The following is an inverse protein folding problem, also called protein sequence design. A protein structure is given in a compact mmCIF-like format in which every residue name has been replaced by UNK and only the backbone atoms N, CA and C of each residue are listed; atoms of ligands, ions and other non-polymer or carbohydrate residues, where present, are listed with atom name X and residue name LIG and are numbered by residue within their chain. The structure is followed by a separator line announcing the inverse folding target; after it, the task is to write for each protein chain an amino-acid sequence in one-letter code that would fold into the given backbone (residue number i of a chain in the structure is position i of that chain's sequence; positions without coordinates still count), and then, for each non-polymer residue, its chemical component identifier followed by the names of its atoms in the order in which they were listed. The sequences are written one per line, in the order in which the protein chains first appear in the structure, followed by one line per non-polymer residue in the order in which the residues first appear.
data_IF_705195116564
#
_entry.id   IF_705195116564
#
_cell.length_a   1.000
_cell.length_b   1.000
_cell.length_c   1.000
_cell.angle_alpha   90.00
_cell.angle_beta   90.00
_cell.angle_gamma   90.00
#
_symmetry.space_group_name_H-M   'P 1'
#
loop_
_entity.id
_entity.type
_entity.pdbx_description
1 polymer ?
#
# COMPACT_ATOMS: atom_id res chain seq x y z
N UNK A 1 30.69 -57.80 -43.75
CA UNK A 1 31.16 -56.50 -44.01
C UNK A 1 30.05 -55.87 -43.60
N UNK A 2 30.38 -54.39 -42.99
CA UNK A 2 29.51 -53.76 -41.81
C UNK A 2 28.26 -53.18 -42.21
N UNK A 3 27.15 -53.16 -41.70
CA UNK A 3 26.24 -51.88 -41.09
C UNK A 3 26.69 -50.64 -41.13
N UNK A 4 26.25 -50.13 -41.36
CA UNK A 4 26.55 -48.26 -41.13
C UNK A 4 25.36 -48.11 -40.28
N UNK A 5 25.84 -48.03 -38.77
CA UNK A 5 24.42 -47.08 -37.96
C UNK A 5 24.44 -46.05 -38.02
N UNK A 6 23.66 -45.78 -38.37
CA UNK A 6 23.10 -43.46 -38.15
C UNK A 6 23.40 -43.63 -36.67
N UNK A 7 24.29 -42.34 -36.57
CA UNK A 7 23.95 -41.65 -35.00
C UNK A 7 23.77 -40.77 -35.21
N UNK A 8 22.31 -40.38 -35.46
CA UNK A 8 21.77 -39.03 -35.18
C UNK A 8 22.32 -38.33 -34.01
N UNK A 9 22.76 -37.62 -33.55
CA UNK A 9 22.93 -36.36 -32.62
C UNK A 9 21.78 -35.39 -32.51
N UNK A 10 21.23 -36.50 -31.10
CA UNK A 10 20.34 -35.27 -30.96
C UNK A 10 20.71 -34.34 -30.06
N UNK A 11 20.62 -32.85 -30.88
CA UNK A 11 20.62 -31.52 -30.69
C UNK A 11 20.14 -31.18 -28.95
N UNK A 12 20.29 -31.22 -28.07
CA UNK A 12 19.28 -31.29 -26.71
C UNK A 12 19.33 -29.49 -26.57
N UNK A 13 18.51 -28.83 -27.53
CA UNK A 13 18.25 -27.75 -27.18
C UNK A 13 18.84 -27.13 -25.87
N UNK A 14 19.26 -26.06 -25.17
CA UNK A 14 19.58 -26.00 -23.92
C UNK A 14 18.58 -25.29 -23.34
N UNK A 15 17.94 -26.27 -21.88
CA UNK A 15 16.80 -25.50 -20.90
C UNK A 15 17.60 -24.90 -20.20
N UNK A 16 16.44 -23.76 -20.29
CA UNK A 16 16.86 -22.54 -18.98
C UNK A 16 16.39 -22.84 -18.27
N UNK A 17 17.48 -22.45 -17.34
CA UNK A 17 17.58 -22.60 -15.53
C UNK A 17 15.94 -22.02 -15.16
N UNK A 18 15.43 -22.58 -13.81
CA UNK A 18 14.40 -21.99 -13.10
C UNK A 18 14.48 -20.73 -13.01
N UNK A 19 13.88 -19.70 -12.71
CA UNK A 19 14.25 -18.34 -12.46
C UNK A 19 14.47 -17.92 -10.42
N UNK A 20 15.22 -17.45 -10.66
CA UNK A 20 15.85 -16.75 -9.62
C UNK A 20 14.82 -15.61 -9.10
N UNK A 21 14.02 -15.99 -7.85
CA UNK A 21 13.40 -15.18 -7.18
C UNK A 21 13.54 -14.34 -6.12
N UNK A 22 13.52 -13.11 -5.86
CA UNK A 22 14.33 -11.95 -5.26
C UNK A 22 12.91 -11.21 -4.79
N UNK A 23 13.13 -10.77 -3.45
CA UNK A 23 12.33 -9.95 -2.89
C UNK A 23 12.46 -8.18 -3.06
N UNK A 24 11.53 -7.37 -3.37
CA UNK A 24 12.00 -5.86 -4.04
C UNK A 24 11.70 -5.21 -2.94
N UNK A 25 12.22 -4.83 -1.96
CA UNK A 25 11.38 -4.05 -0.67
C UNK A 25 11.33 -2.40 -0.80
N UNK A 26 10.08 -2.64 -1.10
CA UNK A 26 9.80 -0.61 -1.81
C UNK A 26 8.77 -0.26 -0.79
N UNK A 27 9.06 0.87 -0.01
CA UNK A 27 7.72 2.03 0.66
C UNK A 27 6.75 2.51 -0.23
N UNK A 28 5.63 2.62 0.62
CA UNK A 28 4.40 3.17 -0.02
C UNK A 28 4.59 4.71 -0.84
N UNK A 29 5.44 5.35 -0.75
CA UNK A 29 6.18 6.37 -1.48
C UNK A 29 6.43 5.97 -2.54
N UNK A 30 7.40 5.16 -2.83
CA UNK A 30 8.23 4.96 -4.32
C UNK A 30 6.91 4.06 -5.08
N UNK A 31 5.93 3.14 -4.61
CA UNK A 31 4.82 2.42 -5.00
C UNK A 31 3.62 3.92 -5.70
N UNK A 32 3.77 4.71 -4.68
CA UNK A 32 3.02 6.16 -4.88
C UNK A 32 2.99 7.04 -6.48
N UNK A 33 5.42 7.27 -6.19
CA UNK A 33 5.37 8.34 -6.67
C UNK A 33 6.41 7.57 -8.04
N UNK A 34 6.21 6.52 -8.17
CA UNK A 34 6.58 5.56 -9.28
C UNK A 34 8.37 5.71 -9.62
N UNK A 35 8.95 5.90 -8.43
CA UNK A 35 10.40 6.32 -8.55
C UNK A 35 11.25 5.08 -9.16
N UNK A 36 11.05 4.07 -8.57
CA UNK A 36 11.88 2.86 -8.48
C UNK A 36 11.10 1.74 -8.66
N UNK A 37 9.47 1.67 -9.47
CA UNK A 37 8.69 0.80 -9.55
C UNK A 37 7.56 1.20 -9.96
N UNK A 38 7.03 0.45 -10.69
CA UNK A 38 5.73 1.43 -11.51
C UNK A 38 4.44 1.30 -10.30
N UNK A 39 3.68 3.08 -10.64
CA UNK A 39 2.97 3.30 -9.55
C UNK A 39 1.89 2.46 -9.59
N UNK A 40 0.88 1.94 -8.43
CA UNK A 40 0.28 1.30 -7.92
C UNK A 40 0.32 -0.41 -8.35
N UNK A 41 1.43 -0.38 -8.26
CA UNK A 41 2.03 -1.65 -8.37
C UNK A 41 1.48 -2.57 -6.72
N UNK A 42 1.16 -3.96 -6.77
CA UNK A 42 0.67 -4.32 -5.21
C UNK A 42 1.66 -5.42 -4.81
N UNK A 43 1.64 -5.81 -3.73
CA UNK A 43 2.49 -6.64 -2.80
C UNK A 43 2.11 -7.97 -3.90
N UNK A 44 3.33 -8.53 -4.32
CA UNK A 44 3.06 -9.70 -5.02
C UNK A 44 3.15 -9.78 -6.57
N UNK A 45 3.36 -8.46 -6.71
CA UNK A 45 3.30 -8.00 -8.31
C UNK A 45 5.24 -8.80 -9.20
N UNK A 46 5.42 -9.44 -9.71
CA UNK A 46 6.24 -10.31 -10.58
C UNK A 46 6.92 -9.81 -11.31
N UNK A 47 8.03 -8.98 -11.60
CA UNK A 47 8.42 -8.67 -12.52
C UNK A 47 9.67 -9.14 -12.95
N UNK A 48 9.53 -9.93 -14.39
CA UNK A 48 10.69 -10.96 -14.98
C UNK A 48 11.20 -10.09 -15.69
N UNK A 49 13.00 -10.11 -15.34
CA UNK A 49 13.92 -9.65 -16.42
C UNK A 49 14.46 -11.17 -17.22
N UNK A 50 14.39 -10.88 -18.31
CA UNK A 50 14.71 -12.15 -19.22
C UNK A 50 16.48 -12.26 -18.78
N UNK A 51 16.92 -13.05 -18.75
CA UNK A 51 18.41 -13.59 -19.04
C UNK A 51 18.98 -12.95 -18.50
N UNK A 52 18.50 -12.13 -17.08
CA UNK A 52 19.83 -11.14 -16.18
C UNK A 52 19.77 -12.21 -14.68
N UNK A 53 19.49 -13.59 -14.97
CA UNK A 53 19.91 -14.64 -13.91
C UNK A 53 21.28 -14.73 -13.61
N UNK A 54 21.32 -15.69 -12.94
CA UNK A 54 23.16 -16.83 -12.78
C UNK A 54 23.20 -17.34 -14.71
N UNK A 55 24.58 -16.85 -14.63
CA UNK A 55 25.08 -17.79 -16.12
C UNK A 55 25.48 -19.12 -15.78
N UNK A 56 25.49 -19.91 -16.67
CA UNK A 56 26.81 -21.01 -16.32
C UNK A 56 26.96 -21.30 -17.59
N UNK A 57 28.49 -21.90 -18.12
CA UNK A 57 28.99 -22.25 -19.40
C UNK A 57 27.98 -23.65 -19.73
N UNK A 58 27.57 -23.27 -21.12
CA UNK A 58 26.44 -23.76 -21.82
C UNK A 58 25.30 -24.19 -21.34
N UNK A 59 24.97 -23.16 -20.80
CA UNK A 59 23.71 -22.49 -20.73
C UNK A 59 22.76 -21.59 -20.63
N UNK A 60 21.40 -21.73 -21.21
CA UNK A 60 20.90 -19.92 -21.31
C UNK A 60 20.97 -19.49 -19.78
N UNK A 61 21.45 -17.76 -19.61
CA UNK A 61 20.77 -17.57 -18.50
C UNK A 61 19.95 -17.65 -17.59
N UNK A 62 19.73 -17.85 -16.62
CA UNK A 62 18.28 -17.76 -16.04
C UNK A 62 17.38 -16.11 -15.73
N UNK A 63 15.99 -16.17 -15.73
CA UNK A 63 15.33 -15.25 -15.53
C UNK A 63 15.26 -14.85 -14.09
N UNK A 64 15.32 -13.62 -13.64
CA UNK A 64 15.54 -12.64 -12.73
C UNK A 64 13.90 -12.65 -12.55
N UNK A 65 13.34 -12.81 -11.30
CA UNK A 65 11.75 -12.43 -11.00
C UNK A 65 12.19 -11.77 -10.15
N UNK A 66 12.01 -10.60 -9.65
CA UNK A 66 11.96 -9.65 -8.59
C UNK A 66 9.87 -9.76 -8.32
N UNK A 67 9.56 -10.16 -6.91
CA UNK A 67 8.46 -9.89 -6.47
C UNK A 67 8.44 -8.73 -5.14
N UNK A 68 7.74 -7.90 -6.17
CA UNK A 68 7.37 -6.69 -5.08
C UNK A 68 6.98 -6.93 -3.82
N UNK A 69 7.53 -6.35 -2.53
CA UNK A 69 7.29 -6.50 -1.32
C UNK A 69 6.71 -5.52 -0.48
N UNK A 70 5.41 -5.56 0.34
CA UNK A 70 5.55 -3.57 0.86
C UNK A 70 6.13 -3.65 2.35
N UNK A 71 6.76 -2.76 2.58
CA UNK A 71 7.25 -2.18 3.77
C UNK A 71 6.18 -1.63 4.13
N UNK A 72 6.22 -1.81 5.80
CA UNK A 72 4.77 -1.43 6.81
C UNK A 72 5.30 -0.22 6.94
N UNK A 73 4.31 0.69 6.71
CA UNK A 73 4.35 2.52 6.95
C UNK A 73 3.82 2.54 8.50
N UNK A 74 4.60 3.36 9.58
CA UNK A 74 3.34 3.93 10.50
C UNK A 74 2.62 4.12 10.72
N UNK A 75 1.93 5.11 9.84
CA UNK A 75 0.74 6.19 9.50
C UNK A 75 0.17 5.46 8.64
N UNK A 76 0.28 5.07 7.25
CA UNK A 76 -0.59 4.55 6.38
C UNK A 76 -0.42 2.98 6.70
N UNK A 77 -2.25 2.36 6.24
CA UNK A 77 -1.79 0.94 6.07
C UNK A 77 -2.73 0.90 4.50
N UNK A 78 -1.83 0.26 3.33
CA UNK A 78 -2.70 0.25 2.22
C UNK A 78 -3.08 -1.13 2.38
N UNK A 79 -4.60 -0.67 1.28
CA UNK A 79 -5.56 -2.08 1.43
C UNK A 79 -5.57 -2.17 -0.07
N UNK A 80 -5.16 -2.86 -1.57
CA UNK A 80 -5.09 -2.68 -2.67
C UNK A 80 -5.03 -1.37 -3.53
N UNK A 81 -5.70 -0.88 -3.60
CA UNK A 81 -6.06 0.57 -4.31
C UNK A 81 -6.02 1.84 -3.06
N UNK A 82 -6.76 1.64 -2.16
CA UNK A 82 -7.03 2.30 -1.04
C UNK A 82 -6.19 2.56 0.17
N UNK A 83 -6.12 3.35 0.96
CA UNK A 83 -5.38 3.78 2.01
C UNK A 83 -6.15 4.18 2.88
N UNK A 84 -5.79 3.40 4.28
CA UNK A 84 -6.16 3.49 5.53
C UNK A 84 -4.99 4.59 6.22
N UNK A 85 -5.78 5.26 7.35
CA UNK A 85 -4.96 6.19 8.38
C UNK A 85 -5.63 5.96 9.80
N UNK A 86 -5.61 5.46 10.63
CA UNK A 86 -5.74 5.91 12.14
C UNK A 86 -5.57 7.01 13.17
N UNK A 87 -6.36 7.99 12.72
CA UNK A 87 -6.53 9.30 13.30
C UNK A 87 -7.25 9.33 15.04
N UNK A 88 -6.55 9.61 15.52
CA UNK A 88 -6.70 9.98 17.21
C UNK A 88 -7.50 11.02 17.64
N UNK A 89 -8.77 11.29 17.95
CA UNK A 89 -9.50 12.79 18.30
C UNK A 89 -9.87 12.74 19.34
N UNK A 90 -9.53 13.92 20.42
CA UNK A 90 -10.21 13.74 21.53
C UNK A 90 -12.11 14.26 21.36
N UNK A 91 -12.84 13.98 22.47
CA UNK A 91 -14.19 13.82 22.70
C UNK A 91 -14.79 15.22 21.99
N UNK A 92 -13.76 16.26 22.54
CA UNK A 92 -14.75 17.25 22.54
C UNK A 92 -14.27 17.68 20.53
N UNK A 93 -13.36 17.45 20.26
CA UNK A 93 -13.18 17.80 18.74
C UNK A 93 -14.26 16.38 18.03
N UNK A 94 -14.57 15.27 18.28
CA UNK A 94 -15.33 14.37 17.56
C UNK A 94 -17.04 15.26 17.74
N UNK A 95 -17.36 15.81 18.72
CA UNK A 95 -19.01 16.72 18.65
C UNK A 95 -18.74 18.22 18.39
N UNK A 96 -17.04 18.86 18.50
CA UNK A 96 -17.54 20.09 17.74
C UNK A 96 -16.84 20.31 16.77
N UNK A 97 -16.73 19.23 15.83
CA UNK A 97 -16.00 19.41 14.67
C UNK A 97 -14.70 19.55 14.71
N UNK A 98 -14.01 18.93 13.93
CA UNK A 98 -12.98 19.36 13.63
C UNK A 98 -11.85 18.82 12.28
N UNK A 99 -10.92 19.60 12.14
CA UNK A 99 -10.15 19.52 10.62
C UNK A 99 -9.20 18.47 10.60
N UNK A 100 -9.17 17.09 10.15
CA UNK A 100 -7.75 16.06 9.72
C UNK A 100 -6.75 17.21 8.80
N UNK A 101 -5.71 17.15 9.34
CA UNK A 101 -4.82 17.39 8.56
C UNK A 101 -3.86 16.18 9.01
N UNK A 102 -3.72 15.78 7.13
CA UNK A 102 -3.10 14.24 6.52
C UNK A 102 -2.04 14.74 5.96
N UNK A 103 -0.77 14.09 6.26
CA UNK A 103 0.14 14.25 5.43
C UNK A 103 0.57 13.15 4.13
N UNK A 104 -0.01 13.45 3.38
CA UNK A 104 -0.46 12.73 1.81
C UNK A 104 1.28 11.82 1.66
N UNK A 105 1.10 10.99 0.57
CA UNK A 105 2.19 10.07 0.36
C UNK A 105 3.29 11.51 -0.60
N UNK A 106 2.84 12.01 -1.13
CA UNK A 106 3.55 12.98 -2.15
C UNK A 106 3.87 14.17 -1.06
N UNK A 107 3.79 14.57 -0.20
CA UNK A 107 4.38 15.56 1.12
C UNK A 107 3.50 16.71 1.27
N UNK A 108 2.10 16.46 0.35
CA UNK A 108 1.39 17.61 0.73
C UNK A 108 0.64 17.52 1.74
N UNK A 109 0.23 18.63 2.90
CA UNK A 109 -0.36 18.38 3.95
C UNK A 109 -2.22 18.50 3.55
N UNK A 110 -2.85 17.31 3.72
CA UNK A 110 -4.42 17.81 3.31
C UNK A 110 -5.60 18.13 4.03
N UNK A 111 -5.77 18.78 4.43
CA UNK A 111 -7.00 19.51 5.61
C UNK A 111 -8.50 18.81 4.88
N UNK A 112 -8.76 17.99 6.15
CA UNK A 112 -10.40 17.58 5.54
C UNK A 112 -10.82 18.04 6.46
N UNK A 113 -12.11 18.92 6.01
CA UNK A 113 -12.99 19.58 7.42
C UNK A 113 -14.00 18.04 7.97
N UNK A 114 -14.18 17.76 9.24
CA UNK A 114 -15.27 17.04 9.45
C UNK A 114 -15.99 17.68 10.32
N UNK A 115 -17.41 18.41 9.49
CA UNK A 115 -18.62 18.90 10.54
C UNK A 115 -19.63 17.35 11.24
N UNK A 116 -19.63 16.75 10.57
CA UNK A 116 -20.12 15.83 11.07
C UNK A 116 -19.55 14.60 12.49
N UNK A 117 -20.52 14.38 13.64
CA UNK A 117 -20.26 14.10 14.84
C UNK A 117 -19.46 12.94 14.49
N UNK A 118 -18.55 12.48 15.29
CA UNK A 118 -17.40 11.48 14.69
C UNK A 118 -18.15 10.51 16.29
N UNK A 119 -18.22 9.41 15.70
CA UNK A 119 -18.26 8.05 16.44
C UNK A 119 -17.43 6.85 16.64
N UNK A 120 -17.41 6.10 17.60
CA UNK A 120 -16.46 5.42 17.78
C UNK A 120 -16.64 4.23 16.92
N UNK A 121 -15.78 4.60 15.86
CA UNK A 121 -15.21 3.52 14.68
C UNK A 121 -15.97 4.86 13.49
N UNK A 122 -16.17 5.24 13.87
CA UNK A 122 -16.39 6.44 12.22
C UNK A 122 -15.23 6.96 11.35
N UNK A 123 -15.82 6.31 10.08
CA UNK A 123 -14.84 6.30 9.10
C UNK A 123 -14.98 7.17 7.64
N UNK A 124 -14.05 8.36 7.73
CA UNK A 124 -14.32 9.06 6.62
C UNK A 124 -13.71 8.70 5.33
N UNK A 125 -14.28 8.65 4.21
CA UNK A 125 -13.71 8.52 2.60
C UNK A 125 -13.43 9.43 2.26
N UNK A 126 -11.87 10.09 1.74
CA UNK A 126 -11.75 11.24 0.80
C UNK A 126 -11.09 10.14 -0.25
N UNK A 127 -12.22 10.47 -1.34
CA UNK A 127 -11.76 9.77 -2.85
C UNK A 127 -10.75 10.26 -3.64
N UNK A 128 -10.08 9.86 -4.08
CA UNK A 128 -8.73 10.17 -4.93
C UNK A 128 -7.55 10.23 -4.23
N UNK A 129 -7.52 9.82 -2.99
CA UNK A 129 -6.22 10.12 -2.23
C UNK A 129 -5.77 9.46 -1.62
N UNK A 130 -5.87 7.84 -2.46
CA UNK A 130 -5.52 6.33 -2.15
C UNK A 130 -4.47 6.45 -3.03
N UNK A 131 -4.02 5.44 -3.40
CA UNK A 131 -3.31 4.28 -3.95
C UNK A 131 -3.40 5.00 -5.58
N UNK A 132 -2.44 5.39 -6.44
CA UNK A 132 -2.57 4.63 -7.71
C UNK A 132 -3.29 4.05 -8.48
N UNK A 133 -3.87 3.62 -9.14
CA UNK A 133 -4.77 2.50 -9.86
C UNK A 133 -3.95 2.25 -11.18
N UNK A 134 -2.76 1.06 -11.16
CA UNK A 134 -1.50 0.24 -12.25
C UNK A 134 -2.41 0.37 -13.60
N UNK A 135 -4.07 -0.02 -13.31
CA UNK A 135 -4.77 -0.60 -14.69
C UNK A 135 -5.16 0.88 -15.14
N UNK A 136 -5.81 2.52 -14.47
CA UNK A 136 -6.22 3.23 -15.03
C UNK A 136 -5.34 4.59 -14.41
N UNK A 137 -4.20 4.74 -15.71
CA UNK A 137 -3.52 5.90 -15.26
C UNK A 137 -3.80 7.02 -15.18
N UNK A 138 -3.66 8.21 -13.73
CA UNK A 138 -4.32 9.31 -13.42
C UNK A 138 -5.81 9.09 -12.38
N UNK A 139 -5.98 7.85 -12.04
CA UNK A 139 -7.05 7.59 -11.19
C UNK A 139 -6.17 6.69 -9.92
N UNK A 140 -6.78 7.08 -8.73
CA UNK A 140 -6.11 7.15 -7.57
C UNK A 140 -7.40 5.92 -6.94
N UNK A 141 -7.12 5.23 -5.82
CA UNK A 141 -8.04 4.35 -4.97
C UNK A 141 -8.66 5.94 -3.83
N UNK A 142 -8.99 5.53 -3.02
CA UNK A 142 -9.83 6.20 -1.69
C UNK A 142 -8.61 6.15 -0.70
N UNK A 143 -8.68 7.46 0.07
CA UNK A 143 -7.72 7.18 1.13
C UNK A 143 -9.55 7.32 2.42
N UNK A 144 -9.03 6.38 3.68
CA UNK A 144 -9.89 5.95 4.33
C UNK A 144 -9.43 6.47 5.49
N UNK A 145 -10.15 7.64 6.31
CA UNK A 145 -9.96 7.84 8.10
C UNK A 145 -10.71 7.42 8.72
N UNK A 146 -9.90 6.37 9.46
CA UNK A 146 -10.77 5.87 10.71
C UNK A 146 -10.04 6.62 12.43
N UNK A 147 -11.04 6.86 12.80
CA UNK A 147 -11.26 7.95 13.77
C UNK A 147 -11.35 6.91 14.86
N UNK A 148 -9.95 7.17 15.97
CA UNK A 148 -10.25 6.85 16.68
C UNK A 148 -10.80 7.50 18.26
N UNK A 149 -11.77 7.79 18.99
CA UNK A 149 -11.86 8.83 19.76
C UNK A 149 -11.48 8.54 21.54
N UNK A 150 -10.42 9.33 22.01
CA UNK A 150 -9.96 9.92 22.77
C UNK A 150 -10.93 10.05 24.09
N UNK A 151 -11.78 9.50 24.72
CA UNK A 151 -12.02 9.93 26.30
C UNK A 151 -11.36 10.20 26.86
N UNK A 152 -11.61 11.72 27.80
CA UNK A 152 -11.36 12.10 28.84
C UNK A 152 -11.41 10.95 30.08
N UNK A 153 -10.35 10.68 30.60
CA UNK A 153 -10.43 9.56 32.04
C UNK A 153 -11.15 10.50 33.07
N UNK A 154 -10.95 12.00 33.57
CA UNK A 154 -11.63 12.69 34.41
C UNK A 154 -12.55 13.65 34.50
N UNK A 155 -13.65 14.45 34.14
CA UNK A 155 -14.21 15.71 33.59
C UNK A 155 -14.42 16.35 35.34
N UNK A 156 -14.66 17.39 35.37
CA UNK A 156 -14.85 18.54 36.44
C UNK A 156 -16.53 18.02 36.83
N UNK A 157 -16.56 18.49 37.85
CA UNK A 157 -18.06 19.31 38.54
C UNK A 157 -18.81 19.67 36.95
N UNK A 158 -18.25 21.05 36.67
CA UNK A 158 -18.45 21.93 35.70
C UNK A 158 -18.71 21.30 34.37
N UNK A 159 -17.53 21.00 33.94
CA UNK A 159 -17.56 19.90 32.27
C UNK A 159 -18.62 18.88 32.67
N UNK A 160 -18.78 18.49 33.53
CA UNK A 160 -19.94 17.46 33.47
C UNK A 160 -21.42 18.00 33.53
N UNK A 161 -21.82 19.29 34.02
CA UNK A 161 -23.08 19.84 34.16
C UNK A 161 -22.80 20.69 32.90
N UNK A 162 -21.85 21.10 32.24
CA UNK A 162 -21.86 21.86 30.70
C UNK A 162 -22.51 20.50 29.69
N UNK A 163 -21.59 19.69 30.02
CA UNK A 163 -22.11 18.44 28.99
C UNK A 163 -23.34 18.08 29.03
N UNK A 164 -23.80 17.79 30.00
CA UNK A 164 -25.29 17.51 30.73
C UNK A 164 -26.36 18.55 30.00
N UNK A 165 -26.47 19.96 29.93
CA UNK A 165 -26.80 20.62 29.48
C UNK A 165 -26.76 20.85 27.91
N UNK A 166 -25.74 20.30 27.26
CA UNK A 166 -25.30 20.51 26.35
C UNK A 166 -26.18 19.69 25.48
N UNK A 167 -26.10 18.36 25.89
CA UNK A 167 -26.56 16.85 25.24
C UNK A 167 -27.68 16.67 25.71
N UNK A 168 -28.52 17.51 26.17
CA UNK A 168 -29.97 17.22 26.76
C UNK A 168 -30.00 16.48 27.79
N UNK A 169 -29.20 15.99 28.74
CA UNK A 169 -29.34 15.07 29.54
C UNK A 169 -29.32 15.91 31.56
#
# INVERSE_FOLDING_TARGET
MFRSEGTTTTGTAPKKPPPVESKLPCTLEELYSGSNVKPGWKKGTKITFPDKGNEQPNQLPADLVFVIDEKPHDVYKRDGNELMINRRVTLAEALGGTTASIDTLDGRTLSVPVTDIISPGFELVVPREGMPIAKEPGNRGDLRIKFEVKFPTKLTTEQRAGLKRALGG
#
